data_IF_677129939326
#
_entry.id   IF_677129939326
#
_cell.length_a   1.000
_cell.length_b   1.000
_cell.length_c   1.000
_cell.angle_alpha   90.00
_cell.angle_beta   90.00
_cell.angle_gamma   90.00
#
_symmetry.space_group_name_H-M   'P 1'
#
loop_
_entity.id
_entity.type
_entity.pdbx_description
1 polymer ?
#
# COMPACT_ATOMS: atom_id res chain seq x y z
N UNK A 1 5.68 -23.32 3.83
CA UNK A 1 5.84 -22.02 3.82
C UNK A 1 4.88 -21.00 3.26
N UNK A 2 4.70 -19.81 3.24
CA UNK A 2 3.34 -18.88 3.16
C UNK A 2 3.74 -19.01 0.92
N UNK A 3 4.65 -19.25 0.91
CA UNK A 3 5.25 -19.22 -0.54
C UNK A 3 4.45 -20.50 -1.52
N UNK A 4 4.05 -20.88 -0.86
CA UNK A 4 3.41 -22.48 -1.21
C UNK A 4 1.81 -22.47 -1.47
N UNK A 5 1.51 -21.37 -1.14
CA UNK A 5 0.11 -20.42 -1.27
C UNK A 5 0.02 -19.82 -2.25
N UNK A 6 0.87 -19.51 -3.01
CA UNK A 6 0.78 -18.86 -4.24
C UNK A 6 0.01 -19.26 -5.70
N UNK A 7 -1.08 -19.14 -6.48
CA UNK A 7 -0.84 -19.90 -7.65
C UNK A 7 -0.34 -19.02 -9.03
N UNK A 8 0.40 -19.64 -10.06
CA UNK A 8 0.99 -18.86 -10.86
C UNK A 8 0.21 -18.93 -11.89
N UNK A 9 -0.46 -17.99 -12.70
CA UNK A 9 -1.05 -17.80 -14.11
C UNK A 9 -0.16 -17.31 -15.58
N UNK A 10 0.48 -18.02 -16.21
CA UNK A 10 1.17 -17.73 -17.19
C UNK A 10 0.97 -17.17 -18.25
N UNK A 11 0.69 -15.94 -18.68
CA UNK A 11 0.39 -15.55 -20.10
C UNK A 11 -1.19 -14.89 -19.92
N UNK A 12 -1.27 -14.00 -18.60
CA UNK A 12 -2.37 -13.39 -17.93
C UNK A 12 -1.71 -12.34 -17.52
N UNK A 13 -2.89 -11.32 -17.88
CA UNK A 13 -4.00 -10.90 -18.56
C UNK A 13 -3.42 -11.18 -20.22
N UNK A 14 -2.20 -11.00 -20.26
CA UNK A 14 -1.81 -10.46 -21.66
C UNK A 14 -0.14 -11.64 -21.57
N UNK A 15 -0.05 -12.48 -23.08
CA UNK A 15 1.30 -13.15 -23.29
C UNK A 15 2.01 -12.40 -22.68
N UNK A 16 3.41 -13.17 -21.95
CA UNK A 16 4.31 -12.68 -21.22
C UNK A 16 4.40 -12.54 -20.12
N UNK A 17 3.29 -12.10 -19.11
CA UNK A 17 3.01 -11.91 -17.81
C UNK A 17 2.80 -13.04 -16.67
N UNK A 18 3.52 -13.46 -16.00
CA UNK A 18 3.14 -14.55 -15.52
C UNK A 18 2.62 -13.99 -14.09
N UNK A 19 1.06 -14.04 -14.30
CA UNK A 19 -0.07 -13.53 -12.80
C UNK A 19 0.33 -14.40 -11.68
N UNK A 20 0.70 -13.11 -10.47
CA UNK A 20 0.67 -13.99 -9.30
C UNK A 20 -0.67 -13.92 -8.56
N UNK A 21 -1.22 -14.99 -8.13
CA UNK A 21 -2.56 -15.05 -7.29
C UNK A 21 -2.17 -15.61 -6.20
N UNK A 22 -2.88 -14.30 -5.17
CA UNK A 22 -2.78 -14.32 -3.62
C UNK A 22 -3.80 -14.51 -2.85
N UNK A 23 -4.86 -14.82 -3.63
CA UNK A 23 -6.46 -15.69 -3.41
C UNK A 23 -6.47 -16.69 -2.37
N UNK A 24 -5.75 -17.74 -2.70
CA UNK A 24 -5.32 -18.59 -1.62
C UNK A 24 -5.19 -18.64 -0.46
N UNK A 25 -4.11 -17.46 -0.12
CA UNK A 25 -4.54 -16.54 1.44
C UNK A 25 -5.80 -16.84 2.18
N UNK A 26 -6.78 -16.27 1.26
CA UNK A 26 -8.22 -16.53 1.65
C UNK A 26 -9.01 -17.59 1.66
N UNK A 27 -8.22 -18.25 1.29
CA UNK A 27 -9.02 -20.00 1.60
C UNK A 27 -9.23 -20.52 3.02
N UNK A 28 -8.06 -20.21 3.60
CA UNK A 28 -8.31 -20.97 5.11
C UNK A 28 -7.82 -19.52 6.00
N UNK A 29 -8.10 -19.85 7.24
CA UNK A 29 -8.24 -18.56 8.29
C UNK A 29 -7.39 -18.97 9.11
N UNK A 30 -6.37 -19.91 8.97
CA UNK A 30 -5.27 -19.66 10.04
C UNK A 30 -4.09 -19.39 8.72
N UNK A 31 -3.92 -19.83 7.77
CA UNK A 31 -3.25 -19.07 7.25
C UNK A 31 -3.47 -17.65 6.73
N UNK A 32 -4.56 -17.29 6.78
CA UNK A 32 -4.75 -15.63 6.56
C UNK A 32 -4.39 -15.02 7.98
N UNK A 33 -4.60 -15.66 9.03
CA UNK A 33 -4.38 -15.35 10.25
C UNK A 33 -2.27 -15.06 10.29
N UNK A 34 -1.80 -16.03 10.09
CA UNK A 34 -0.58 -16.35 9.37
C UNK A 34 0.08 -14.93 8.59
N UNK A 35 -0.62 -14.70 7.77
CA UNK A 35 0.25 -13.29 6.96
C UNK A 35 -0.06 -11.89 7.40
N UNK A 36 -1.54 -12.11 8.27
CA UNK A 36 -1.95 -10.96 8.89
C UNK A 36 -0.89 -10.57 9.83
N UNK A 37 -0.53 -11.77 10.65
CA UNK A 37 0.74 -11.39 12.07
C UNK A 37 1.90 -11.09 11.12
N UNK A 38 2.23 -11.49 10.21
CA UNK A 38 3.62 -11.42 9.46
C UNK A 38 3.38 -10.08 8.93
N UNK A 39 2.37 -9.13 8.31
CA UNK A 39 2.29 -8.12 8.08
C UNK A 39 1.97 -6.96 8.99
N UNK A 40 1.74 -7.42 10.30
CA UNK A 40 1.35 -6.84 11.66
C UNK A 40 3.10 -6.21 12.05
N UNK A 41 3.68 -7.60 12.51
CA UNK A 41 5.08 -6.86 12.79
C UNK A 41 5.89 -6.07 11.55
N UNK A 42 5.59 -6.48 10.27
CA UNK A 42 5.99 -5.37 9.52
C UNK A 42 6.00 -3.53 9.75
N UNK A 43 4.66 -3.33 9.86
CA UNK A 43 3.92 -2.48 9.98
C UNK A 43 4.68 -1.66 11.35
N UNK A 44 4.87 -0.32 11.25
CA UNK A 44 5.50 0.11 12.51
C UNK A 44 5.25 1.46 12.69
N UNK A 45 3.35 1.74 11.84
CA UNK A 45 2.98 3.18 11.68
C UNK A 45 2.01 3.09 12.35
N UNK A 46 1.32 4.05 12.60
CA UNK A 46 -0.53 4.31 12.96
C UNK A 46 -1.15 4.21 11.60
N UNK A 47 -1.23 4.77 10.81
CA UNK A 47 -1.63 5.18 9.39
C UNK A 47 -1.18 4.26 8.60
N UNK A 48 -1.78 3.74 7.61
CA UNK A 48 -1.62 2.93 6.61
C UNK A 48 -2.05 3.13 5.91
N UNK A 49 -1.11 3.80 4.38
CA UNK A 49 -2.09 4.10 2.92
C UNK A 49 -2.32 2.76 2.40
N UNK A 50 -3.75 2.06 1.85
CA UNK A 50 -3.41 0.71 0.73
C UNK A 50 -3.94 1.38 -0.25
N UNK A 51 -3.73 0.68 -1.56
CA UNK A 51 -3.99 0.63 -2.65
C UNK A 51 -5.23 -0.49 -2.83
N UNK A 52 -6.63 -0.02 -3.30
CA UNK A 52 -7.47 -0.94 -4.24
C UNK A 52 -6.90 -2.04 -5.35
N UNK A 53 -7.41 -2.96 -5.45
CA UNK A 53 -8.04 -3.45 -4.82
C UNK A 53 -7.76 -4.41 -3.70
N UNK A 54 -6.32 -5.06 -4.06
CA UNK A 54 -6.26 -6.55 -3.31
C UNK A 54 -5.43 -5.94 -2.43
N UNK A 55 -4.70 -4.94 -2.39
CA UNK A 55 -4.00 -4.12 -0.62
C UNK A 55 -5.20 -4.32 0.44
N UNK A 56 -6.50 -3.81 -0.19
CA UNK A 56 -7.02 -4.11 1.39
C UNK A 56 -7.85 -5.22 1.79
N UNK A 57 -7.89 -6.00 1.09
CA UNK A 57 -7.74 -7.36 1.84
C UNK A 57 -6.70 -7.96 2.77
N UNK A 58 -5.67 -7.29 2.57
CA UNK A 58 -4.25 -7.35 3.62
C UNK A 58 -4.12 -6.34 4.77
N UNK A 59 -4.66 -4.83 4.05
CA UNK A 59 -4.19 -4.03 5.16
C UNK A 59 -5.79 -3.60 6.13
N UNK A 60 -6.64 -3.54 5.54
CA UNK A 60 -8.05 -3.02 6.41
C UNK A 60 -7.84 -4.10 7.93
N UNK A 61 -7.90 -5.72 7.98
CA UNK A 61 -7.59 -6.77 8.76
C UNK A 61 -6.65 -6.12 9.47
N UNK A 62 -5.22 -5.15 9.56
CA UNK A 62 -4.52 -4.83 10.47
C UNK A 62 -5.07 -3.94 11.86
N UNK A 63 -6.43 -2.72 11.08
CA UNK A 63 -6.91 -2.20 12.42
C UNK A 63 -7.39 -3.22 13.33
N UNK A 64 -7.81 -4.86 13.52
CA UNK A 64 -8.25 -5.77 14.38
C UNK A 64 -7.18 -6.43 15.12
N UNK A 65 -6.00 -5.80 14.70
CA UNK A 65 -4.85 -6.40 15.67
C UNK A 65 -4.39 -5.50 16.57
N UNK A 66 -3.34 -6.12 17.13
CA UNK A 66 -2.57 -5.29 18.74
C UNK A 66 -1.49 -4.63 18.13
N UNK A 67 -1.38 -4.35 17.39
CA UNK A 67 -0.54 -3.74 16.45
C UNK A 67 -0.60 -2.21 16.34
N UNK A 68 0.20 -1.63 15.37
CA UNK A 68 -0.05 -0.23 15.62
C UNK A 68 -0.67 0.76 14.37
N UNK A 69 -1.61 0.14 13.60
CA UNK A 69 -2.42 0.42 13.21
C UNK A 69 -3.45 1.22 13.25
N UNK A 70 -3.86 2.24 13.44
CA UNK A 70 -5.19 3.35 13.93
C UNK A 70 -5.98 3.57 12.83
N UNK A 71 -5.20 3.38 11.62
CA UNK A 71 -6.32 4.47 10.87
C UNK A 71 -6.00 3.80 9.19
N UNK A 72 -6.64 3.45 8.45
CA UNK A 72 -6.38 3.49 6.99
C UNK A 72 -6.85 4.27 6.09
N UNK A 73 -5.85 4.31 5.36
CA UNK A 73 -6.57 6.03 3.85
C UNK A 73 -6.25 5.06 2.95
N UNK A 74 -7.61 4.70 2.52
CA UNK A 74 -8.27 3.79 1.51
C UNK A 74 -7.56 4.84 0.62
N UNK A 75 -6.48 4.56 -1.29
CA UNK A 75 -6.69 5.10 -2.50
C UNK A 75 -7.14 4.28 -3.19
N UNK A 76 -7.78 4.83 -4.14
CA UNK A 76 -8.96 4.32 -4.94
C UNK A 76 -8.42 4.79 -6.27
N UNK A 77 -9.15 4.14 -7.07
CA UNK A 77 -9.41 4.51 -8.60
C UNK A 77 -10.81 6.06 -8.88
N UNK A 78 -10.64 6.81 -10.15
CA UNK A 78 -11.68 7.26 -9.92
C UNK A 78 -12.91 7.25 -10.01
N UNK A 79 -13.66 8.06 -9.45
CA UNK A 79 -15.10 7.84 -9.28
C UNK A 79 -15.92 7.07 -8.35
N UNK A 80 -14.51 6.41 -7.32
CA UNK A 80 -14.82 5.53 -6.02
C UNK A 80 -14.83 6.17 -5.09
N UNK A 81 -14.55 7.33 -4.14
CA UNK A 81 -14.26 7.89 -3.23
C UNK A 81 -15.41 9.53 -3.62
N UNK A 82 -16.29 9.35 -2.62
CA UNK A 82 -16.91 10.41 -2.39
C UNK A 82 -16.17 11.57 -1.66
N UNK A 83 -15.99 13.05 -1.86
CA UNK A 83 -15.49 13.70 -1.64
C UNK A 83 -16.40 15.44 -1.21
N UNK A 84 -15.52 16.16 -0.35
CA UNK A 84 -16.13 17.68 -0.89
C UNK A 84 -15.20 18.11 -1.18
N UNK A 85 -14.77 19.52 -1.22
CA UNK A 85 -14.51 20.97 -2.08
C UNK A 85 -13.08 20.28 -1.76
N UNK A 86 -12.17 20.65 -2.62
CA UNK A 86 -10.87 20.27 -2.28
C UNK A 86 -9.87 19.45 -0.93
N UNK A 87 -10.76 18.34 -0.99
CA UNK A 87 -10.61 17.09 -0.01
C UNK A 87 -9.42 16.47 -0.78
N UNK A 88 -10.35 15.98 -2.65
CA UNK A 88 -9.51 14.97 -3.19
C UNK A 88 -8.35 14.95 -4.06
N UNK A 89 -7.03 14.23 -3.38
CA UNK A 89 -6.22 14.43 -4.02
C UNK A 89 -5.77 13.19 -4.99
N UNK A 90 -5.28 13.75 -5.83
CA UNK A 90 -4.79 12.55 -7.23
C UNK A 90 -3.43 12.59 -7.36
N UNK A 91 -3.31 10.95 -7.79
CA UNK A 91 -1.87 10.64 -7.68
C UNK A 91 -1.83 10.42 -9.28
N UNK A 92 -1.17 10.77 -9.81
CA UNK A 92 -0.78 10.11 -11.32
C UNK A 92 0.12 9.17 -11.39
N UNK A 93 -0.13 8.29 -11.95
CA UNK A 93 1.38 6.62 -12.05
C UNK A 93 1.31 6.52 -13.70
N UNK A 94 2.54 7.21 -14.14
CA UNK A 94 2.85 7.06 -15.35
C UNK A 94 3.19 5.50 -15.50
N UNK A 95 2.58 4.91 -16.66
CA UNK A 95 2.77 3.93 -17.37
C UNK A 95 3.06 3.88 -18.80
N UNK A 96 3.61 2.85 -19.30
CA UNK A 96 4.12 2.49 -20.62
C UNK A 96 3.14 3.03 -21.84
N UNK A 97 2.17 2.42 -21.35
CA UNK A 97 0.82 3.22 -22.59
C UNK A 97 0.07 3.97 -21.49
N UNK A 98 0.14 5.21 -21.30
CA UNK A 98 -0.83 6.05 -20.66
C UNK A 98 -0.65 6.07 -19.44
N UNK A 99 -1.66 7.09 -18.53
CA UNK A 99 -1.22 7.03 -17.36
C UNK A 99 -2.38 6.84 -16.43
N UNK A 100 -2.26 5.53 -15.57
CA UNK A 100 -3.34 5.58 -14.13
C UNK A 100 -3.58 6.80 -13.42
N UNK A 101 -4.96 6.44 -12.69
CA UNK A 101 -5.29 7.67 -11.84
C UNK A 101 -5.69 7.11 -10.37
N UNK A 102 -5.25 7.19 -9.00
CA UNK A 102 -5.50 6.42 -7.88
C UNK A 102 -5.78 8.06 -7.64
N UNK A 103 -6.51 8.05 -6.35
CA UNK A 103 -6.66 9.34 -5.74
C UNK A 103 -7.19 8.79 -4.07
N UNK A 104 -7.36 9.75 -3.29
CA UNK A 104 -7.01 9.87 -1.42
C UNK A 104 -7.58 11.25 -1.14
N UNK A 105 -8.22 11.06 0.45
CA UNK A 105 -9.05 12.18 0.80
C UNK A 105 -7.62 12.99 1.57
N UNK A 106 -7.65 14.05 2.03
CA UNK A 106 -7.13 14.20 2.51
C UNK A 106 -7.46 14.57 4.51
N UNK A 107 -8.80 14.25 4.09
CA UNK A 107 -9.70 14.03 5.44
C UNK A 107 -9.46 12.41 6.04
N UNK A 108 -8.74 11.60 5.19
CA UNK A 108 -8.74 10.04 5.65
C UNK A 108 -7.29 10.58 6.05
N UNK A 109 -6.37 11.11 5.50
CA UNK A 109 -5.07 11.50 6.33
C UNK A 109 -5.25 11.91 7.58
N UNK A 110 -5.80 13.17 7.54
CA UNK A 110 -6.00 13.61 8.90
C UNK A 110 -7.21 13.46 10.03
N UNK A 111 -7.61 12.12 9.37
CA UNK A 111 -8.47 10.99 10.69
C UNK A 111 -7.29 10.64 11.63
N UNK A 112 -6.46 10.26 11.23
CA UNK A 112 -5.21 9.03 11.70
C UNK A 112 -4.49 10.34 12.72
N UNK A 113 -3.62 9.31 13.54
CA UNK A 113 -3.34 10.17 14.94
C UNK A 113 -1.84 10.57 14.45
N UNK A 114 -1.35 11.71 15.31
CA UNK A 114 0.53 12.11 14.74
C UNK A 114 1.21 11.42 16.46
N UNK A 115 2.44 11.10 15.24
CA UNK A 115 3.51 10.88 15.85
C UNK A 115 4.66 12.08 16.48
N UNK A 116 4.13 13.03 17.16
CA UNK A 116 4.71 14.23 17.80
C UNK A 116 4.30 14.97 16.45
N UNK A 117 4.69 15.54 15.80
CA UNK A 117 4.15 16.85 14.88
C UNK A 117 4.33 16.09 13.37
N UNK A 118 4.00 14.80 13.13
CA UNK A 118 3.84 14.33 11.74
C UNK A 118 3.00 13.20 12.08
N UNK A 119 2.50 13.50 10.59
CA UNK A 119 1.65 12.20 10.51
C UNK A 119 2.43 10.91 9.32
N UNK A 120 2.90 9.70 10.18
CA UNK A 120 3.71 8.67 9.82
C UNK A 120 2.84 7.66 9.58
N UNK A 121 3.09 7.07 8.01
CA UNK A 121 2.60 6.43 7.08
C UNK A 121 3.15 5.59 6.47
N UNK A 122 2.24 4.08 6.48
CA UNK A 122 3.47 2.73 6.07
C UNK A 122 2.55 2.93 4.94
N UNK A 123 3.30 2.41 3.48
CA UNK A 123 2.45 2.47 2.42
C UNK A 123 1.99 0.40 2.61
N UNK A 124 1.22 0.03 2.14
CA UNK A 124 1.12 -1.71 1.98
C UNK A 124 -0.28 -1.68 1.00
N UNK A 125 0.89 -2.56 0.04
CA UNK A 125 0.06 -3.12 -1.47
C UNK A 125 0.37 -4.85 -1.42
N UNK A 126 -0.32 -5.61 -1.86
CA UNK A 126 -0.02 -6.69 -2.21
C UNK A 126 0.77 -7.13 -2.73
N UNK A 127 1.59 -6.51 -4.18
CA UNK A 127 2.79 -7.34 -5.26
C UNK A 127 3.91 -5.81 -5.51
N UNK A 128 4.66 -5.85 -5.00
CA UNK A 128 5.88 -4.92 -5.63
C UNK A 128 6.41 -5.76 -6.93
N UNK A 129 6.22 -4.99 -7.97
CA UNK A 129 6.76 -5.02 -9.14
C UNK A 129 7.61 -3.96 -9.59
N UNK A 130 8.19 -3.18 -10.16
CA UNK A 130 8.50 -1.91 -10.35
C UNK A 130 8.68 -0.60 -9.12
N UNK A 131 7.59 -0.71 -8.61
CA UNK A 131 7.51 -0.14 -7.16
C UNK A 131 6.35 1.78 -8.07
N UNK A 132 6.42 1.75 -8.97
CA UNK A 132 6.21 2.85 -9.56
C UNK A 132 4.50 3.29 -8.93
N UNK A 133 3.90 2.56 -8.47
CA UNK A 133 2.05 2.88 -8.24
C UNK A 133 3.17 3.45 -6.41
N UNK A 134 4.08 2.86 -5.82
CA UNK A 134 3.80 3.03 -4.25
C UNK A 134 4.79 4.75 -4.37
N UNK A 135 5.64 4.34 -5.39
CA UNK A 135 6.64 5.54 -5.25
C UNK A 135 5.95 7.07 -5.49
N UNK A 136 4.92 6.85 -6.56
CA UNK A 136 4.17 8.11 -7.15
C UNK A 136 3.11 8.29 -5.84
N UNK A 137 2.13 7.65 -4.93
CA UNK A 137 1.61 7.55 -3.50
C UNK A 137 2.50 8.44 -2.94
N UNK A 138 3.41 7.79 -2.58
CA UNK A 138 4.42 8.26 -1.52
C UNK A 138 4.96 9.73 -1.76
N UNK A 139 5.26 9.90 -3.26
CA UNK A 139 5.31 11.31 -3.10
C UNK A 139 4.39 12.29 -2.89
N UNK A 140 3.56 11.87 -3.66
CA UNK A 140 1.60 12.48 -3.57
C UNK A 140 1.83 13.10 -2.21
N UNK A 141 1.27 11.92 -1.08
CA UNK A 141 1.42 11.86 0.19
C UNK A 141 2.48 12.55 1.06
N UNK A 142 3.75 12.87 0.55
CA UNK A 142 4.58 13.69 1.30
C UNK A 142 4.52 14.98 1.00
N UNK A 143 4.18 15.57 -0.28
CA UNK A 143 3.87 16.52 -0.88
C UNK A 143 2.80 17.90 -0.27
N UNK A 144 1.53 17.06 -0.20
CA UNK A 144 0.69 16.86 -0.02
C UNK A 144 0.39 18.07 2.09
N UNK A 145 0.26 19.39 1.91
CA UNK A 145 -0.32 19.30 3.52
C UNK A 145 -1.54 19.23 3.54
N UNK A 146 -1.46 18.46 4.77
CA UNK A 146 -2.55 17.87 5.73
C UNK A 146 -2.96 18.96 6.94
N UNK A 147 -4.20 19.76 6.43
CA UNK A 147 -5.29 20.32 7.90
C UNK A 147 -5.83 19.29 8.72
N UNK A 148 -5.43 19.49 10.22
CA UNK A 148 -5.86 18.95 10.94
C UNK A 148 -6.07 19.97 12.51
N UNK A 149 -7.49 20.05 12.68
CA UNK A 149 -7.98 21.26 13.79
C UNK A 149 -7.15 22.33 13.63
N UNK A 150 -7.55 22.67 11.86
CA UNK A 150 -6.66 24.28 11.47
C UNK A 150 -5.14 24.34 11.61
N UNK A 151 -4.20 22.99 11.84
CA UNK A 151 -3.07 23.02 12.25
C UNK A 151 -2.90 22.53 11.06
N UNK A 152 -1.41 22.76 10.09
CA UNK A 152 -1.05 21.99 9.29
C UNK A 152 0.17 21.22 9.58
N UNK A 153 0.03 19.72 9.08
CA UNK A 153 0.81 18.88 9.29
C UNK A 153 1.32 18.38 8.29
N UNK A 154 2.87 17.60 8.05
CA UNK A 154 2.86 16.87 7.30
C UNK A 154 3.20 15.69 7.61
N UNK A 155 3.20 14.93 6.30
CA UNK A 155 3.45 13.37 6.17
C UNK A 155 4.44 12.62 5.66
N UNK A 156 5.25 12.13 6.31
CA UNK A 156 6.09 11.08 6.52
C UNK A 156 6.19 9.85 6.27
N UNK A 157 6.41 9.36 5.32
CA UNK A 157 6.19 8.10 4.84
C UNK A 157 7.38 7.16 4.93
N UNK A 158 7.13 6.23 6.35
CA UNK A 158 8.11 5.92 7.20
C UNK A 158 8.85 4.52 6.54
N UNK A 159 7.45 3.38 5.73
CA UNK A 159 8.33 2.01 5.42
C UNK A 159 7.51 1.73 3.96
N UNK A 160 7.33 1.02 3.24
CA UNK A 160 6.94 -0.11 2.36
C UNK A 160 6.64 -0.97 2.66
N UNK A 161 5.47 -1.96 2.92
CA UNK A 161 4.96 -3.36 3.22
C UNK A 161 4.47 -3.64 1.74
N UNK A 162 5.11 -4.95 1.49
CA UNK A 162 4.64 -5.87 0.79
C UNK A 162 4.51 -7.39 1.24
N UNK A 163 2.79 -8.00 0.32
CA UNK A 163 2.74 -9.64 0.66
C UNK A 163 3.96 -9.81 -0.42
N UNK A 164 3.76 -9.88 -1.34
CA UNK A 164 5.00 -10.04 -2.57
C UNK A 164 5.48 -9.19 -2.96
N UNK A 165 7.22 -9.70 -3.23
CA UNK A 165 7.95 -8.94 -4.54
C UNK A 165 8.47 -9.40 -5.35
N UNK A 166 8.31 -9.22 -6.70
CA UNK A 166 9.55 -9.69 -7.60
C UNK A 166 10.23 -8.91 -7.44
N UNK A 167 11.73 -9.88 -7.52
CA UNK A 167 12.92 -9.13 -7.12
C UNK A 167 14.17 -9.12 -8.60
N UNK A 168 13.42 -9.11 -9.36
CA UNK A 168 14.04 -9.38 -10.50
C UNK A 168 13.51 -7.84 -11.35
N UNK A 169 12.56 -7.14 -10.42
CA UNK A 169 11.83 -6.21 -11.09
C UNK A 169 12.36 -4.74 -10.19
N UNK A 170 13.51 -4.98 -9.31
CA UNK A 170 14.30 -3.84 -8.06
C UNK A 170 12.86 -2.76 -8.13
N UNK A 171 11.76 -3.30 -7.82
CA UNK A 171 11.32 -2.06 -7.38
C UNK A 171 11.02 -1.28 -6.03
N UNK A 172 12.21 -2.41 -4.71
CA UNK A 172 12.95 -2.57 -3.66
C UNK A 172 13.91 -1.28 -3.76
N UNK A 173 14.50 -1.14 -4.91
CA UNK A 173 15.51 -0.24 -5.16
C UNK A 173 15.70 1.02 -5.27
N UNK A 174 14.14 0.96 -6.01
CA UNK A 174 13.72 2.07 -6.21
C UNK A 174 13.14 2.81 -5.00
N UNK A 175 12.04 2.06 -3.94
CA UNK A 175 11.16 2.95 -3.16
C UNK A 175 12.40 3.31 -1.70
N UNK A 176 13.85 2.33 -1.72
CA UNK A 176 14.30 2.00 -0.74
C UNK A 176 14.88 4.01 -0.71
N UNK A 177 14.95 4.33 -1.59
CA UNK A 177 15.32 6.05 -1.60
C UNK A 177 14.36 6.93 -1.37
N UNK A 178 13.27 6.76 -0.98
CA UNK A 178 12.32 7.16 -0.02
C UNK A 178 12.13 6.36 1.36
N UNK A 179 11.88 5.05 1.30
CA UNK A 179 11.98 4.55 2.97
C UNK A 179 12.22 3.32 2.91
N UNK A 180 12.71 2.68 3.74
CA UNK A 180 12.52 1.40 4.08
C UNK A 180 11.70 0.64 3.20
N UNK A 181 12.19 -1.01 2.62
CA UNK A 181 11.13 -1.65 1.73
C UNK A 181 11.19 -2.91 3.12
N UNK A 182 9.55 -3.54 2.83
CA UNK A 182 9.97 -4.94 3.38
C UNK A 182 8.75 -5.63 2.83
N UNK A 183 8.73 -7.02 2.36
CA UNK A 183 8.28 -7.96 2.00
C UNK A 183 7.92 -9.56 2.61
N UNK A 184 7.50 -9.87 2.55
CA UNK A 184 6.73 -11.17 3.18
C UNK A 184 7.71 -12.51 2.48
N UNK A 185 7.27 -12.59 0.97
CA UNK A 185 7.36 -13.54 -0.24
C UNK A 185 8.35 -12.81 -0.86
N UNK A 186 9.60 -13.40 -1.22
CA UNK A 186 10.22 -13.11 -2.29
C UNK A 186 10.42 -13.98 -3.43
N UNK A 187 10.21 -13.72 -4.73
CA UNK A 187 10.02 -14.30 -5.65
C UNK A 187 11.07 -13.97 -6.90
N UNK A 188 12.06 -14.82 -7.17
CA UNK A 188 12.41 -14.26 -8.76
C UNK A 188 11.51 -14.77 -9.89
N UNK A 189 11.57 -13.81 -11.03
CA UNK A 189 10.76 -14.36 -12.63
C UNK A 189 11.54 -15.36 -12.75
#
# INVERSE_FOLDING_TARGET
MLQDKLNFYKDFPKEGINFIDIMPFLYSKDVFREVISELDALVGTPNLAVPEARGFLFGTPLLMTDGAVSNVIPVRKSGKLPFSEGDLVGVEIMKEYGADKLFYRKSDVAAGPLTGNVLEVTILDDILATGGTAEALAQSLISTPIVKDGVTFRVAVKKFVFLVEIDDLHGADRLSKIAPVASLIHLND
#
